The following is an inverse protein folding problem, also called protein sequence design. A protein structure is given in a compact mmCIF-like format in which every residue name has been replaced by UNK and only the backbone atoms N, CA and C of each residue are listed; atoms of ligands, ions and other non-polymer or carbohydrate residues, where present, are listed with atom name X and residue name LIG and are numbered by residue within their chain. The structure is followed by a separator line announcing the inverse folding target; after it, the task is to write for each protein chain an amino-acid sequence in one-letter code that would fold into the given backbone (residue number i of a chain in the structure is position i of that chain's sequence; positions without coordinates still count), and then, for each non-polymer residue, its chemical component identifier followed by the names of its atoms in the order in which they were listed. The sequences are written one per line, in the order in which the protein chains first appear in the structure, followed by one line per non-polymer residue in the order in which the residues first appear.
data_IF_540606484361
#
_entry.id   IF_540606484361
#
_cell.length_a   1.000
_cell.length_b   1.000
_cell.length_c   1.000
_cell.angle_alpha   90.00
_cell.angle_beta   90.00
_cell.angle_gamma   90.00
#
_symmetry.space_group_name_H-M   'P 1'
#
loop_
_entity.id
_entity.type
_entity.pdbx_description
1 polymer ?
#
# COMPACT_ATOMS: atom_id res chain seq x y z
N UNK A 1 -16.87 0.97 21.93
CA UNK A 1 -16.90 1.77 22.78
C UNK A 1 -15.47 2.08 23.41
N UNK A 2 -14.42 0.59 23.31
CA UNK A 2 -13.14 0.44 23.71
C UNK A 2 -12.26 1.33 23.09
N UNK A 3 -12.26 0.90 21.38
CA UNK A 3 -11.38 2.31 20.74
C UNK A 3 -11.76 3.50 20.98
N UNK A 4 -12.73 4.20 21.16
CA UNK A 4 -13.08 5.43 21.93
C UNK A 4 -11.97 5.84 23.05
N UNK A 5 -12.03 4.98 24.24
CA UNK A 5 -11.45 5.09 25.15
C UNK A 5 -9.85 4.87 25.08
N UNK A 6 -9.14 3.89 23.41
CA UNK A 6 -8.28 4.27 23.60
C UNK A 6 -7.62 5.45 22.92
N UNK A 7 -8.16 6.59 21.93
CA UNK A 7 -8.33 7.79 21.20
C UNK A 7 -7.68 8.18 22.66
N UNK A 8 -8.56 8.50 23.65
CA UNK A 8 -8.19 9.60 24.71
C UNK A 8 -6.93 9.09 25.66
N UNK A 9 -6.55 7.97 25.66
CA UNK A 9 -5.51 7.44 26.06
C UNK A 9 -4.23 7.91 25.39
N UNK A 10 -4.36 7.43 23.94
CA UNK A 10 -3.33 8.15 23.07
C UNK A 10 -3.04 9.73 22.96
N UNK A 11 -4.65 10.41 23.23
CA UNK A 11 -4.03 11.90 23.00
C UNK A 11 -3.31 12.25 24.47
N UNK A 12 -3.39 11.36 25.53
CA UNK A 12 -3.02 11.70 26.46
C UNK A 12 -1.83 11.00 26.80
N UNK A 13 -1.38 10.40 26.05
CA UNK A 13 0.14 10.10 25.99
C UNK A 13 1.33 11.00 25.29
N UNK A 14 0.69 11.43 24.27
CA UNK A 14 0.77 12.18 23.55
C UNK A 14 1.60 13.85 24.27
N UNK A 15 0.20 14.03 25.11
CA UNK A 15 0.73 15.04 26.16
C UNK A 15 1.63 14.49 26.99
N UNK A 16 1.69 14.43 27.29
CA UNK A 16 2.59 13.44 28.67
C UNK A 16 4.39 13.46 27.90
N UNK A 17 3.96 13.20 27.08
CA UNK A 17 5.55 12.78 25.87
C UNK A 17 6.31 14.22 25.78
N UNK A 18 5.39 15.08 24.85
CA UNK A 18 5.09 16.41 24.25
C UNK A 18 4.94 17.52 24.78
N UNK A 19 4.41 17.45 26.14
CA UNK A 19 4.21 18.96 26.86
C UNK A 19 3.18 19.29 26.08
N UNK A 20 2.55 18.90 25.19
CA UNK A 20 1.85 19.61 23.75
C UNK A 20 -0.20 18.56 23.75
N UNK A 21 -0.76 19.36 23.72
CA UNK A 21 -1.81 18.40 23.34
C UNK A 21 -2.13 18.07 21.88
N UNK A 22 -2.59 17.07 21.67
CA UNK A 22 -2.86 16.46 19.62
C UNK A 22 -3.13 17.86 19.10
N UNK A 23 -2.79 18.34 18.28
CA UNK A 23 -3.56 18.95 17.06
C UNK A 23 -4.33 18.73 16.76
N UNK A 24 -5.79 20.09 17.14
CA UNK A 24 -6.86 19.49 16.26
C UNK A 24 -7.49 20.51 14.86
N UNK A 25 -6.56 21.12 14.74
CA UNK A 25 -6.40 21.98 13.42
C UNK A 25 -5.53 21.15 12.52
N UNK A 26 -6.83 20.60 10.88
CA UNK A 26 -5.91 19.61 10.13
C UNK A 26 -5.01 20.73 9.91
N UNK A 27 -4.96 21.42 9.30
CA UNK A 27 -3.75 23.08 8.90
C UNK A 27 -2.84 22.79 9.79
N UNK A 28 -2.84 23.01 11.01
CA UNK A 28 -1.86 22.96 11.97
C UNK A 28 -1.05 21.26 11.90
N UNK A 29 -1.93 20.26 11.91
CA UNK A 29 -1.75 18.94 11.27
C UNK A 29 -0.46 18.97 9.77
N UNK A 30 -1.15 19.51 8.59
CA UNK A 30 -0.48 19.28 7.49
C UNK A 30 0.74 20.29 7.63
N UNK A 31 1.01 21.40 8.39
CA UNK A 31 1.68 21.79 8.37
C UNK A 31 3.26 21.54 9.26
N UNK A 32 2.64 20.57 10.76
CA UNK A 32 3.24 20.11 11.18
C UNK A 32 3.88 18.94 10.04
N UNK A 33 3.17 17.79 9.69
CA UNK A 33 3.95 16.99 9.17
C UNK A 33 4.98 16.99 7.73
N UNK A 34 4.50 18.54 7.02
CA UNK A 34 5.22 19.37 6.17
C UNK A 34 6.73 19.35 6.87
N UNK A 35 6.91 19.82 8.10
CA UNK A 35 8.45 20.38 8.41
C UNK A 35 8.60 19.25 8.65
N UNK A 36 7.87 18.24 9.59
CA UNK A 36 8.53 16.85 9.90
C UNK A 36 9.08 16.31 8.74
N UNK A 37 9.03 15.75 7.65
CA UNK A 37 9.29 15.33 6.80
C UNK A 37 10.82 15.66 6.23
N UNK A 38 10.95 17.46 6.08
CA UNK A 38 12.24 18.02 5.72
C UNK A 38 13.33 17.92 7.19
N UNK A 39 12.89 17.71 8.34
CA UNK A 39 13.77 17.64 9.30
C UNK A 39 14.07 16.16 9.11
N UNK A 40 13.05 15.36 8.71
CA UNK A 40 14.11 13.65 8.54
C UNK A 40 14.87 14.15 7.72
N UNK A 41 15.11 14.34 6.54
CA UNK A 41 15.92 14.71 5.52
C UNK A 41 17.81 14.81 6.28
N UNK A 42 17.65 15.59 7.37
CA UNK A 42 18.79 16.00 8.08
C UNK A 42 18.96 14.76 9.58
N UNK A 43 18.39 14.11 9.58
CA UNK A 43 18.45 13.19 10.50
C UNK A 43 19.30 12.12 10.83
N UNK A 44 20.10 11.51 11.50
CA UNK A 44 21.36 10.82 11.51
C UNK A 44 21.09 9.49 10.68
N UNK A 45 20.55 8.74 10.53
CA UNK A 45 20.03 7.65 9.47
C UNK A 45 20.06 8.00 8.45
N UNK A 46 19.31 9.35 7.46
CA UNK A 46 19.08 9.77 6.72
C UNK A 46 20.61 10.26 5.97
N UNK A 47 21.35 11.14 6.89
CA UNK A 47 22.80 11.15 6.47
C UNK A 47 23.63 10.15 6.20
N UNK A 48 23.56 9.23 6.68
CA UNK A 48 24.36 8.16 6.80
C UNK A 48 24.22 7.56 5.49
N UNK A 49 22.58 7.48 5.30
CA UNK A 49 22.41 6.72 4.09
C UNK A 49 22.90 6.99 2.68
N UNK A 50 22.94 8.43 2.82
CA UNK A 50 23.22 9.32 1.56
C UNK A 50 24.72 9.09 1.66
N UNK A 51 25.41 9.26 2.25
CA UNK A 51 27.48 9.30 2.39
C UNK A 51 27.23 7.42 1.84
N UNK A 52 26.68 6.68 2.26
CA UNK A 52 26.76 5.16 1.38
C UNK A 52 26.54 5.20 0.12
N UNK A 53 25.13 5.71 -0.61
CA UNK A 53 24.70 5.75 -1.66
C UNK A 53 25.57 6.81 -2.40
N UNK A 54 26.13 7.95 -2.32
CA UNK A 54 26.52 8.66 -2.56
C UNK A 54 25.54 9.94 -2.96
N UNK A 55 25.37 10.38 -2.41
CA UNK A 55 23.45 11.27 -2.48
C UNK A 55 24.01 12.56 -2.18
N UNK A 56 24.16 13.26 -2.98
CA UNK A 56 24.43 14.82 -2.25
C UNK A 56 23.27 15.64 -1.01
N UNK A 57 23.80 16.18 -0.64
CA UNK A 57 22.66 16.44 0.59
C UNK A 57 22.14 18.10 0.20
N UNK A 58 22.59 18.78 -0.74
CA UNK A 58 21.44 19.65 -1.73
C UNK A 58 20.48 19.67 -2.32
N UNK A 59 20.10 18.23 -2.47
CA UNK A 59 18.68 17.84 -3.47
C UNK A 59 17.98 17.98 -2.26
N UNK A 60 17.78 17.42 -0.93
CA UNK A 60 16.61 17.83 -0.17
C UNK A 60 15.62 16.67 -0.62
N UNK A 61 14.84 16.91 0.17
CA UNK A 61 12.95 16.27 0.19
C UNK A 61 12.34 16.78 -0.22
N UNK A 62 11.36 15.94 -1.59
CA UNK A 62 10.09 16.65 -1.78
C UNK A 62 9.08 16.26 -0.42
N UNK A 63 7.97 17.20 -0.69
CA UNK A 63 7.04 16.21 0.52
C UNK A 63 5.44 16.49 -0.51
N UNK A 64 4.66 15.30 -0.89
CA UNK A 64 3.49 15.22 -1.52
C UNK A 64 2.28 14.87 -0.30
N UNK A 65 1.30 15.61 -0.83
CA UNK A 65 0.33 16.07 -0.36
C UNK A 65 -0.69 15.47 -1.09
N UNK A 66 -1.33 14.32 -0.93
CA UNK A 66 -2.30 13.37 -1.91
C UNK A 66 -3.45 13.58 -1.33
N UNK A 67 -5.16 13.53 -2.08
CA UNK A 67 -6.12 13.20 -1.68
C UNK A 67 -6.15 11.68 -0.74
N UNK A 68 -7.01 11.57 0.67
CA UNK A 68 -6.87 9.79 0.28
C UNK A 68 -8.05 9.30 -0.02
N UNK A 69 -7.79 8.05 -0.11
CA UNK A 69 -8.75 7.05 -0.99
C UNK A 69 -8.75 6.05 -0.29
N UNK A 70 -9.92 5.15 0.23
CA UNK A 70 -9.90 4.00 1.10
C UNK A 70 -10.83 2.61 0.74
N UNK A 71 -9.97 1.47 0.36
CA UNK A 71 -10.18 0.24 0.45
C UNK A 71 -10.93 -0.56 1.68
N UNK A 72 -11.33 0.01 2.54
CA UNK A 72 -11.70 -0.71 3.52
C UNK A 72 -13.51 0.41 3.46
N UNK A 73 -14.30 0.72 3.08
CA UNK A 73 -15.13 1.54 3.06
C UNK A 73 -16.55 0.38 2.68
N UNK A 74 -16.00 -1.17 2.46
CA UNK A 74 -17.25 -2.16 2.19
C UNK A 74 -16.45 -2.98 1.56
N UNK A 75 -17.37 -3.92 1.17
CA UNK A 75 -16.92 -4.87 -0.10
C UNK A 75 -17.09 -5.21 -1.73
N UNK A 76 -17.39 -3.58 -1.49
CA UNK A 76 -17.52 -2.58 -3.14
C UNK A 76 -15.67 -2.30 -3.11
N UNK A 77 -15.25 -2.47 -2.35
CA UNK A 77 -13.59 -1.69 -2.13
C UNK A 77 -12.61 -2.25 -1.54
N UNK A 78 -11.59 -2.00 -2.37
CA UNK A 78 -10.42 -2.94 -2.31
C UNK A 78 -8.90 -2.11 -2.47
N UNK A 79 -7.54 -2.80 -1.58
CA UNK A 79 -6.10 -2.22 -2.17
C UNK A 79 -5.66 -3.44 -2.23
N UNK A 80 -4.34 -3.22 -2.69
CA UNK A 80 -3.36 -4.30 -3.36
C UNK A 80 -2.16 -3.71 -3.73
N UNK A 81 -1.21 -4.73 -4.34
CA UNK A 81 0.38 -4.27 -4.50
C UNK A 81 -0.10 -5.57 -6.18
N UNK A 82 0.83 -4.66 -7.08
CA UNK A 82 0.69 -5.34 -8.30
C UNK A 82 1.79 -5.15 -8.73
N UNK A 83 2.46 -5.97 -9.68
CA UNK A 83 3.79 -6.05 -11.04
C UNK A 83 3.06 -5.99 -11.67
N UNK A 84 3.64 -5.27 -13.37
CA UNK A 84 3.48 -5.35 -14.30
C UNK A 84 3.85 -6.99 -15.07
N UNK A 85 4.60 -7.59 -14.98
CA UNK A 85 5.00 -8.90 -14.46
C UNK A 85 5.51 -9.33 -13.51
N UNK A 86 5.82 -10.83 -13.36
CA UNK A 86 6.19 -11.83 -11.88
C UNK A 86 7.52 -11.19 -11.57
N UNK A 87 7.63 -10.70 -10.80
CA UNK A 87 8.35 -9.89 -9.50
C UNK A 87 9.55 -11.06 -9.48
N UNK A 88 9.16 -12.41 -9.16
CA UNK A 88 9.97 -13.52 -8.66
C UNK A 88 10.75 -14.01 -9.92
N UNK A 89 10.08 -14.57 -11.00
CA UNK A 89 10.36 -15.14 -12.25
C UNK A 89 11.31 -14.24 -13.16
N UNK A 90 10.64 -13.18 -13.67
CA UNK A 90 10.50 -12.24 -14.59
C UNK A 90 9.66 -12.60 -16.11
N UNK A 91 8.95 -13.70 -15.60
CA UNK A 91 7.42 -14.65 -16.62
C UNK A 91 6.85 -12.34 -16.99
N UNK A 92 6.44 -12.57 -18.24
CA UNK A 92 5.41 -11.12 -18.81
C UNK A 92 4.12 -11.98 -18.29
N UNK A 93 3.96 -11.84 -17.02
CA UNK A 93 2.23 -11.93 -16.43
C UNK A 93 1.93 -10.89 -15.77
N UNK A 94 1.04 -10.52 -15.35
CA UNK A 94 0.47 -9.62 -14.66
C UNK A 94 0.37 -10.22 -13.24
N UNK A 95 1.08 -9.79 -12.42
CA UNK A 95 0.76 -10.24 -10.96
C UNK A 95 0.86 -9.72 -9.43
N UNK A 96 0.11 -9.95 -8.96
CA UNK A 96 0.11 -8.93 -7.89
C UNK A 96 -0.94 -9.65 -6.48
N UNK A 97 -1.25 -8.71 -5.61
CA UNK A 97 -2.31 -9.36 -4.54
C UNK A 97 -3.20 -8.26 -4.01
N UNK A 98 -4.31 -8.48 -3.56
CA UNK A 98 -5.16 -7.69 -3.20
C UNK A 98 -6.13 -7.59 -2.01
N UNK A 99 -6.41 -7.39 -1.34
CA UNK A 99 -7.60 -7.54 -0.26
C UNK A 99 -8.87 -6.33 -0.37
N UNK A 100 -10.18 -7.16 -0.22
CA UNK A 100 -11.45 -6.56 -0.23
C UNK A 100 -12.04 -6.08 1.33
N UNK A 101 -12.37 -4.64 0.93
CA UNK A 101 -12.16 -3.94 2.68
C UNK A 101 -11.31 -3.86 3.68
N UNK A 102 -10.27 -3.25 3.10
CA UNK A 102 -8.43 -3.70 3.65
C UNK A 102 -7.99 -1.81 3.45
N UNK A 103 -7.13 -1.86 4.07
CA UNK A 103 -6.25 -0.78 4.21
C UNK A 103 -4.81 -1.34 3.67
N UNK A 104 -3.89 -0.43 2.55
CA UNK A 104 -2.84 -1.32 2.52
C UNK A 104 -1.64 -1.91 3.66
N UNK A 105 -1.97 -1.53 4.92
CA UNK A 105 -1.31 -1.65 5.62
C UNK A 105 -1.68 -3.27 6.04
N UNK A 106 -2.62 -3.61 5.81
CA UNK A 106 -3.77 -5.04 6.08
C UNK A 106 -2.84 -6.28 5.10
N UNK A 107 -2.73 -5.76 3.47
CA UNK A 107 -1.74 -6.52 2.84
C UNK A 107 -0.23 -6.51 3.15
N UNK A 108 0.29 -5.55 3.60
CA UNK A 108 1.46 -5.93 4.30
C UNK A 108 1.76 -6.79 5.48
N UNK A 109 0.89 -6.41 6.34
CA UNK A 109 1.16 -6.90 7.89
C UNK A 109 0.96 -8.44 7.68
N UNK A 110 0.17 -8.95 6.50
CA UNK A 110 -0.05 -10.55 6.91
C UNK A 110 -0.59 -11.29 7.56
N UNK A 111 -1.79 -10.42 7.87
CA UNK A 111 -2.82 -11.41 9.27
C UNK A 111 -4.04 -11.44 8.50
N UNK A 112 -4.09 -11.34 7.25
CA UNK A 112 -5.43 -11.79 5.94
C UNK A 112 -4.61 -12.30 5.02
N UNK A 113 -4.85 -13.51 4.57
CA UNK A 113 -4.41 -14.51 3.45
C UNK A 113 -4.57 -13.31 2.48
N UNK A 114 -3.84 -12.46 1.58
CA UNK A 114 -4.35 -12.10 0.20
C UNK A 114 -4.68 -12.74 -0.67
N UNK A 115 -5.47 -12.51 -1.84
CA UNK A 115 -5.89 -12.91 -2.92
C UNK A 115 -5.12 -12.72 -3.94
N UNK A 116 -5.26 -12.88 -5.48
CA UNK A 116 -4.38 -12.79 -6.53
C UNK A 116 -5.33 -12.13 -7.41
N UNK A 117 -4.56 -11.52 -7.89
CA UNK A 117 -5.18 -10.08 -9.02
C UNK A 117 -5.56 -10.89 -10.37
N UNK A 118 -5.16 -11.76 -10.69
CA UNK A 118 -5.15 -12.22 -11.79
C UNK A 118 -5.97 -14.06 -11.53
N UNK A 119 -6.42 -14.39 -12.65
CA UNK A 119 -7.03 -15.72 -12.36
C UNK A 119 -6.25 -16.92 -12.57
N UNK A 120 -5.08 -16.26 -13.64
CA UNK A 120 -3.57 -17.37 -13.37
C UNK A 120 -3.16 -17.46 -12.26
N UNK A 121 -2.94 -16.25 -11.76
CA UNK A 121 -2.27 -16.01 -10.61
C UNK A 121 -2.90 -17.06 -9.45
N UNK A 122 -4.20 -16.59 -8.90
CA UNK A 122 -4.79 -17.53 -8.51
C UNK A 122 -5.03 -18.75 -8.13
N UNK A 123 -5.32 -19.63 -9.49
CA UNK A 123 -5.16 -21.15 -9.90
C UNK A 123 -3.58 -21.32 -9.63
N UNK A 124 -2.59 -20.81 -10.05
CA UNK A 124 -1.39 -21.42 -9.59
C UNK A 124 -1.19 -21.25 -8.21
N UNK A 125 -1.95 -20.31 -7.35
CA UNK A 125 -1.02 -20.28 -5.54
C UNK A 125 -2.21 -21.44 -4.69
N UNK A 126 -3.64 -21.94 -5.57
CA UNK A 126 -4.62 -22.76 -5.26
C UNK A 126 -3.71 -24.05 -5.61
N UNK A 127 -3.30 -24.40 -6.54
CA UNK A 127 -2.26 -26.05 -6.75
C UNK A 127 -1.39 -25.76 -5.63
N UNK A 128 -0.29 -24.67 -5.62
CA UNK A 128 0.73 -24.89 -4.56
C UNK A 128 0.11 -25.08 -3.03
N UNK A 129 -0.98 -24.50 -2.15
CA UNK A 129 -1.46 -24.45 -1.57
C UNK A 129 -2.36 -25.75 -1.19
N UNK A 130 -2.43 -26.12 -2.32
CA UNK A 130 -3.40 -28.14 -2.21
C UNK A 130 -5.25 -27.69 -1.69
N UNK A 131 -5.39 -26.02 -2.54
CA UNK A 131 -6.68 -25.93 -2.58
C UNK A 131 -7.67 -26.29 -3.48
N UNK A 132 -8.89 -26.67 -3.64
CA UNK A 132 -9.41 -26.67 -4.72
C UNK A 132 -9.75 -26.00 -5.79
N UNK A 133 -9.97 -25.90 -6.80
CA UNK A 133 -10.93 -25.05 -7.85
C UNK A 133 -11.97 -24.11 -7.14
N UNK A 134 -12.99 -24.95 -6.44
CA UNK A 134 -14.05 -24.84 -6.28
C UNK A 134 -14.05 -24.36 -4.87
N UNK A 135 -12.95 -24.46 -3.82
CA UNK A 135 -12.73 -23.76 -2.79
C UNK A 135 -12.06 -22.52 -2.81
N UNK A 136 -11.19 -22.17 -4.06
CA UNK A 136 -10.62 -20.85 -4.87
C UNK A 136 -11.76 -20.13 -5.18
N UNK A 137 -12.33 -20.51 -6.00
CA UNK A 137 -13.43 -19.69 -6.50
C UNK A 137 -14.38 -19.42 -5.33
N UNK A 138 -14.84 -19.31 -4.38
CA UNK A 138 -15.54 -19.18 -3.65
C UNK A 138 -15.38 -19.01 -2.03
N UNK A 139 -13.63 -19.20 -1.66
CA UNK A 139 -13.44 -18.18 -0.42
C UNK A 139 -11.94 -17.35 -0.98
N UNK A 140 -11.43 -17.54 -2.29
CA UNK A 140 -10.17 -16.89 -2.76
C UNK A 140 -10.55 -16.20 -4.02
N UNK A 141 -10.88 -15.74 -4.54
CA UNK A 141 -11.44 -15.23 -6.16
C UNK A 141 -10.36 -14.36 -6.04
N UNK A 142 -10.03 -14.14 -7.48
CA UNK A 142 -9.31 -12.95 -8.37
C UNK A 142 -9.87 -11.90 -8.71
N UNK A 143 -9.10 -10.67 -8.31
CA UNK A 143 -9.68 -9.80 -8.64
C UNK A 143 -10.32 -9.50 -10.27
N UNK A 144 -9.91 -10.25 -11.11
CA UNK A 144 -10.66 -10.67 -12.42
C UNK A 144 -12.32 -11.53 -12.55
N UNK A 145 -12.38 -11.83 -11.41
CA UNK A 145 -13.39 -13.07 -11.17
C UNK A 145 -14.02 -11.75 -10.45
N UNK A 146 -14.18 -11.15 -8.97
CA UNK A 146 -14.68 -10.46 -8.22
C UNK A 146 -14.55 -9.12 -8.69
N UNK A 147 -14.29 -8.51 -9.30
CA UNK A 147 -14.09 -6.90 -9.70
C UNK A 147 -13.80 -6.51 -11.15
N UNK A 148 -14.22 -7.41 -12.06
CA UNK A 148 -13.83 -7.79 -13.83
C UNK A 148 -13.58 -6.43 -14.25
N UNK A 149 -14.49 -5.03 -14.03
CA UNK A 149 -14.34 -4.17 -14.65
C UNK A 149 -13.02 -3.61 -13.82
N UNK A 150 -13.12 -3.40 -12.41
CA UNK A 150 -12.05 -2.64 -12.02
C UNK A 150 -10.69 -3.26 -12.48
N UNK A 151 -10.77 -4.82 -12.63
CA UNK A 151 -9.48 -5.59 -13.43
C UNK A 151 -8.84 -5.31 -14.54
N UNK A 152 -10.07 -4.86 -15.39
CA UNK A 152 -10.04 -4.57 -17.32
C UNK A 152 -8.83 -2.96 -16.93
N UNK A 153 -9.63 -2.20 -15.84
CA UNK A 153 -9.02 -0.98 -16.06
C UNK A 153 -7.44 -1.00 -15.45
N UNK A 154 -7.46 -1.95 -14.21
CA UNK A 154 -6.21 -1.79 -14.04
C UNK A 154 -5.10 -2.69 -15.08
N UNK A 155 -5.38 -3.10 -15.09
CA UNK A 155 -5.41 -4.20 -16.79
C UNK A 155 -4.22 -3.12 -17.66
N UNK A 156 -5.41 -2.23 -17.75
CA UNK A 156 -5.14 -1.29 -19.20
C UNK A 156 -3.54 -0.34 -18.51
N UNK A 157 -4.12 -0.17 -17.84
CA UNK A 157 -3.31 0.97 -16.80
C UNK A 157 -2.28 0.88 -16.21
N UNK A 158 -1.81 -0.50 -16.01
CA UNK A 158 -0.57 -1.56 -15.90
C UNK A 158 0.36 -1.21 -17.53
N UNK A 159 -0.01 -2.05 -18.39
CA UNK A 159 0.28 -1.99 -19.61
C UNK A 159 0.41 -0.55 -20.29
N UNK A 160 -0.38 0.49 -19.91
CA UNK A 160 0.33 2.03 -20.17
C UNK A 160 1.30 2.47 -19.89
N UNK A 161 1.55 2.07 -18.22
CA UNK A 161 2.51 2.24 -17.53
C UNK A 161 4.04 1.76 -17.86
N UNK A 162 3.83 0.55 -18.22
CA UNK A 162 5.00 -0.73 -19.10
C UNK A 162 5.35 0.23 -19.84
N UNK A 163 4.59 0.61 -21.40
CA UNK A 163 4.79 1.21 -22.31
C UNK A 163 5.85 2.34 -22.40
N UNK A 164 4.92 3.21 -21.49
CA UNK A 164 5.85 4.72 -21.21
C UNK A 164 6.96 4.86 -20.73
N UNK A 165 7.18 4.55 -19.35
CA UNK A 165 8.37 4.30 -18.95
C UNK A 165 9.65 2.93 -19.00
N UNK A 166 9.01 1.79 -19.96
CA UNK A 166 9.64 0.76 -21.03
C UNK A 166 10.33 -0.07 -20.27
N UNK A 167 9.34 -0.19 -18.70
CA UNK A 167 10.54 -1.16 -17.40
C UNK A 167 9.11 -1.57 -16.47
N UNK A 168 9.46 -2.62 -16.12
CA UNK A 168 8.75 -3.21 -15.71
C UNK A 168 8.32 -2.57 -13.99
N UNK A 169 6.77 -2.00 -13.89
CA UNK A 169 5.90 -1.76 -13.14
C UNK A 169 5.70 -2.19 -11.56
N UNK A 170 6.43 -1.62 -10.60
CA UNK A 170 4.92 -2.13 -9.16
C UNK A 170 4.28 -0.68 -9.02
N UNK A 171 2.81 -1.17 -8.24
CA UNK A 171 2.23 -0.22 -7.84
C UNK A 171 0.87 -0.96 -7.23
N UNK A 172 0.72 0.48 -6.19
CA UNK A 172 -0.29 0.16 -5.28
C UNK A 172 -1.79 1.18 -5.36
#
# INVERSE_FOLDING_TARGET
DELKDLVERFKKAIKDGTGHDFPTDPKEQLWGAVCAVFRSWMNERAILYRKMESIPDEWGTAVNVQAMVFGNMGETSATGVCFSRDAGNGENLFNGEYLVNAQGEDVVAGIRTPQQITKIGAQRWAERAGISEEERVAKYPSMEEAMPEIYAELDALQNKLEQHYRDMQDME
#
